data_IF_055622739194
#
_entry.id   IF_055622739194
#
_cell.length_a   1.000
_cell.length_b   1.000
_cell.length_c   1.000
_cell.angle_alpha   90.00
_cell.angle_beta   90.00
_cell.angle_gamma   90.00
#
_symmetry.space_group_name_H-M   'P 1'
#
loop_
_entity.id
_entity.type
_entity.pdbx_description
1 polymer ?
#
# COMPACT_ATOMS: atom_id res chain seq x y z
N UNK A 1 8.03 6.54 -23.98
CA UNK A 1 9.04 7.32 -22.99
C UNK A 1 8.83 6.42 -21.74
N UNK A 2 9.86 6.16 -21.02
CA UNK A 2 10.26 5.36 -20.08
C UNK A 2 9.78 6.14 -18.85
N UNK A 3 9.02 6.38 -17.87
CA UNK A 3 9.13 6.76 -16.80
C UNK A 3 10.08 6.40 -16.08
N UNK A 4 11.16 6.81 -15.50
CA UNK A 4 11.89 6.03 -14.74
C UNK A 4 11.44 6.35 -13.23
N UNK A 5 11.84 5.32 -12.03
CA UNK A 5 12.01 5.36 -10.63
C UNK A 5 11.76 6.21 -9.97
N UNK A 6 12.31 7.45 -10.33
CA UNK A 6 12.22 8.49 -9.19
C UNK A 6 10.98 9.60 -9.94
N UNK A 7 10.97 9.16 -11.20
CA UNK A 7 9.26 10.32 -11.53
C UNK A 7 8.18 9.64 -10.99
N UNK A 8 8.17 8.35 -11.04
CA UNK A 8 7.02 7.49 -10.56
C UNK A 8 6.79 7.80 -8.64
N UNK A 9 7.82 8.27 -8.37
CA UNK A 9 7.75 9.11 -6.99
C UNK A 9 7.01 10.34 -6.81
N UNK A 10 7.94 11.15 -7.49
CA UNK A 10 6.77 12.29 -7.68
C UNK A 10 5.51 12.49 -7.98
N UNK A 11 5.33 11.37 -8.84
CA UNK A 11 3.99 11.41 -9.37
C UNK A 11 2.86 10.77 -8.43
N UNK A 12 3.48 9.81 -7.71
CA UNK A 12 2.89 9.30 -6.48
C UNK A 12 2.43 9.86 -5.12
N UNK A 13 3.32 11.07 -4.85
CA UNK A 13 3.43 12.17 -4.07
C UNK A 13 2.16 13.13 -4.55
N UNK A 14 2.52 13.03 -5.74
CA UNK A 14 1.44 14.23 -6.09
C UNK A 14 -0.18 13.45 -6.51
N UNK A 15 -0.25 12.22 -6.39
CA UNK A 15 -1.50 11.72 -6.94
C UNK A 15 -2.39 11.74 -4.95
N UNK A 16 -1.16 11.56 -3.86
CA UNK A 16 -1.68 11.49 -2.45
C UNK A 16 -1.91 12.53 -2.07
N UNK A 17 -1.18 14.00 -2.71
CA UNK A 17 -1.77 15.24 -2.09
C UNK A 17 -2.63 15.71 -3.22
N UNK A 18 -3.06 15.07 -3.86
CA UNK A 18 -4.46 15.49 -4.50
C UNK A 18 -5.17 14.92 -3.65
N UNK A 19 -5.50 13.90 -2.90
CA UNK A 19 -6.03 12.70 -2.60
C UNK A 19 -6.51 13.27 -1.54
N UNK A 20 -5.73 13.67 -0.49
CA UNK A 20 -5.82 14.43 0.99
C UNK A 20 -5.72 15.29 1.18
N UNK A 21 -6.38 16.61 0.78
CA UNK A 21 -6.45 17.82 0.92
C UNK A 21 -6.57 18.77 2.07
N UNK A 22 -6.74 17.65 3.35
CA UNK A 22 -6.52 17.94 4.77
C UNK A 22 -5.76 17.75 5.68
N UNK A 23 -4.86 16.66 5.76
CA UNK A 23 -3.95 16.55 6.40
C UNK A 23 -2.36 16.03 5.81
N UNK A 24 -2.47 16.26 4.38
CA UNK A 24 -1.13 15.80 3.61
C UNK A 24 -0.07 15.64 3.71
N UNK A 25 0.56 16.45 5.21
CA UNK A 25 1.80 17.26 5.38
C UNK A 25 2.03 15.39 6.50
N UNK A 26 1.37 15.63 7.13
CA UNK A 26 1.36 14.65 8.36
C UNK A 26 1.52 12.90 7.39
N UNK A 27 0.61 12.68 6.71
CA UNK A 27 0.31 11.43 5.99
C UNK A 27 1.91 11.18 4.74
N UNK A 28 1.85 12.30 4.23
CA UNK A 28 3.21 12.39 3.67
C UNK A 28 4.47 11.80 4.28
N UNK A 29 5.05 12.66 5.64
CA UNK A 29 5.67 11.62 6.30
C UNK A 29 5.57 10.71 6.76
N UNK A 30 4.33 10.03 7.18
CA UNK A 30 4.31 8.83 7.39
C UNK A 30 4.77 7.74 6.28
N UNK A 31 4.17 8.33 4.95
CA UNK A 31 4.26 7.21 4.12
C UNK A 31 5.71 6.90 3.33
N UNK A 32 6.53 8.38 3.52
CA UNK A 32 7.72 8.04 3.45
C UNK A 32 8.73 7.10 4.47
N UNK A 33 8.50 7.30 5.90
CA UNK A 33 8.82 6.16 6.88
C UNK A 33 8.52 4.56 6.55
N UNK A 34 7.12 4.80 5.95
CA UNK A 34 6.69 2.99 5.57
C UNK A 34 7.47 2.72 4.57
N UNK A 35 7.60 3.25 3.36
CA UNK A 35 8.51 3.35 2.02
C UNK A 35 9.91 2.88 2.26
N UNK A 36 10.58 3.44 3.26
CA UNK A 36 11.97 3.91 3.63
C UNK A 36 11.99 1.94 4.60
N UNK A 37 11.42 1.51 5.24
CA UNK A 37 11.17 0.23 6.00
C UNK A 37 10.59 -0.71 5.04
N UNK A 38 10.07 -0.69 4.24
CA UNK A 38 9.83 -1.21 2.70
C UNK A 38 10.99 -1.65 2.22
N UNK A 39 12.11 -0.56 1.80
CA UNK A 39 12.86 -0.62 0.86
C UNK A 39 14.18 -0.99 1.68
N UNK A 40 13.97 -1.16 2.78
CA UNK A 40 15.03 -2.29 3.68
C UNK A 40 14.92 -3.43 3.71
N UNK A 41 13.30 -3.30 3.28
CA UNK A 41 13.10 -5.39 3.00
C UNK A 41 13.19 -5.47 1.95
N UNK A 42 12.87 -4.84 0.95
CA UNK A 42 13.24 -5.09 -0.44
C UNK A 42 14.84 -5.55 -0.73
N UNK A 43 15.63 -4.86 0.05
CA UNK A 43 17.04 -5.57 -0.34
C UNK A 43 17.25 -6.97 0.26
N UNK A 44 16.23 -7.42 1.46
CA UNK A 44 16.04 -9.18 1.67
C UNK A 44 15.50 -9.46 0.31
N UNK A 45 14.38 -9.23 -0.42
CA UNK A 45 13.36 -9.63 -1.24
C UNK A 45 13.94 -9.16 -2.46
N UNK A 46 14.98 -9.72 -3.24
CA UNK A 46 15.12 -9.08 -5.03
C UNK A 46 14.63 -9.72 -5.47
N UNK A 47 13.47 -10.74 -5.49
CA UNK A 47 12.12 -11.36 -6.13
C UNK A 47 11.12 -10.32 -5.75
N UNK A 48 10.53 -9.05 -5.53
CA UNK A 48 9.74 -7.90 -5.08
C UNK A 48 10.16 -6.63 -5.58
N UNK A 49 9.30 -6.62 -7.24
CA UNK A 49 9.25 -5.45 -7.63
C UNK A 49 9.45 -4.06 -6.72
N UNK A 50 10.45 -2.88 -6.57
CA UNK A 50 10.22 -1.62 -5.92
C UNK A 50 9.31 -0.92 -6.59
N UNK A 51 9.40 -1.05 -7.43
CA UNK A 51 8.39 -0.40 -8.33
C UNK A 51 6.65 -0.42 -7.47
N UNK A 52 5.96 -1.82 -7.46
CA UNK A 52 5.27 -2.08 -6.86
C UNK A 52 4.94 -1.90 -5.78
N UNK A 53 6.18 -2.30 -4.83
CA UNK A 53 6.04 -1.97 -3.27
C UNK A 53 5.60 -0.25 -3.06
N UNK A 54 6.66 0.64 -3.94
CA UNK A 54 6.41 2.01 -3.99
C UNK A 54 5.05 1.98 -3.48
N UNK A 55 4.44 2.04 -5.15
CA UNK A 55 3.04 2.55 -5.20
C UNK A 55 2.07 1.47 -4.34
N UNK A 56 2.21 0.71 -3.92
CA UNK A 56 1.68 0.12 -3.00
C UNK A 56 1.78 0.83 -1.80
N UNK A 57 2.76 0.90 -1.18
CA UNK A 57 2.80 2.29 -0.17
C UNK A 57 2.48 2.91 0.26
N UNK A 58 2.42 3.76 -1.10
CA UNK A 58 2.03 5.18 -1.15
C UNK A 58 0.46 5.06 -1.00
N UNK A 59 -0.35 3.99 -2.15
CA UNK A 59 -1.38 4.41 -2.44
C UNK A 59 -2.31 3.25 -1.49
N UNK A 60 -1.74 2.76 -0.52
CA UNK A 60 -2.51 1.79 0.86
C UNK A 60 -3.68 2.61 1.04
N UNK A 61 -2.97 3.56 1.78
CA UNK A 61 -3.84 4.47 2.70
C UNK A 61 -4.63 5.11 2.00
N UNK A 62 -4.67 5.81 0.56
CA UNK A 62 -5.51 6.56 -0.43
C UNK A 62 -7.15 6.64 0.35
N UNK A 63 -7.54 5.79 0.70
CA UNK A 63 -8.68 5.34 1.35
C UNK A 63 -8.82 5.41 2.63
N UNK A 64 -8.73 5.91 3.73
CA UNK A 64 -8.90 5.72 5.18
C UNK A 64 -10.28 5.94 5.56
N UNK A 65 -10.61 4.56 5.43
CA UNK A 65 -12.12 4.39 6.49
C UNK A 65 -11.58 4.55 7.81
N UNK A 66 -12.92 5.27 8.67
CA UNK A 66 -12.47 5.44 10.49
C UNK A 66 -12.80 3.85 10.31
N UNK A 67 -12.41 3.46 11.75
CA UNK A 67 -11.99 2.37 12.35
C UNK A 67 -13.16 1.32 12.80
N UNK A 68 -13.95 2.07 12.80
CA UNK A 68 -15.61 1.34 13.37
C UNK A 68 -16.63 1.04 11.99
N UNK A 69 -15.91 1.25 10.91
CA UNK A 69 -16.50 1.02 9.66
C UNK A 69 -16.87 -0.93 9.16
N UNK A 70 -17.91 -1.17 9.70
CA UNK A 70 -18.10 -2.83 9.11
C UNK A 70 -17.43 -2.92 8.09
N UNK A 71 -17.61 -2.28 6.94
CA UNK A 71 -16.86 -1.89 5.62
C UNK A 71 -15.31 -1.97 5.23
N UNK A 72 -14.77 -2.23 6.68
CA UNK A 72 -13.08 -2.23 6.51
C UNK A 72 -12.59 -2.87 5.11
N UNK A 73 -13.47 -4.29 5.52
CA UNK A 73 -13.15 -4.85 3.95
C UNK A 73 -12.60 -4.47 2.93
N UNK A 74 -14.10 -3.61 2.46
CA UNK A 74 -14.33 -3.29 0.99
C UNK A 74 -13.57 -1.78 1.12
N UNK A 75 -12.90 -1.01 1.73
CA UNK A 75 -12.65 0.22 1.93
C UNK A 75 -10.94 -0.54 1.31
N UNK A 76 -10.50 -1.33 1.66
CA UNK A 76 -8.96 -2.23 1.19
C UNK A 76 -9.14 -2.21 -0.69
N UNK A 77 -9.99 -2.88 -0.88
CA UNK A 77 -10.65 -3.33 -2.55
C UNK A 77 -11.13 -2.07 -2.79
N UNK A 78 -11.49 -1.13 -2.25
CA UNK A 78 -11.96 0.48 -3.18
C UNK A 78 -10.61 1.01 -3.40
N UNK A 79 -9.63 0.91 -2.31
CA UNK A 79 -8.67 2.09 -2.02
C UNK A 79 -7.33 1.22 -3.37
N UNK A 80 -7.49 -0.22 -3.71
CA UNK A 80 -6.97 -1.09 -4.73
C UNK A 80 -7.37 -0.43 -6.23
N UNK A 81 -8.83 -0.41 -6.33
CA UNK A 81 -9.26 0.04 -7.17
C UNK A 81 -9.06 1.11 -7.92
N UNK A 82 -9.06 2.30 -6.81
CA UNK A 82 -8.90 3.49 -7.30
C UNK A 82 -7.55 3.46 -7.65
N UNK A 83 -6.27 3.18 -6.97
CA UNK A 83 -4.79 3.31 -6.86
C UNK A 83 -4.61 2.63 -8.35
N UNK A 84 -5.20 1.51 -8.63
CA UNK A 84 -5.12 1.14 -9.97
C UNK A 84 -5.74 1.85 -11.17
N UNK A 85 -6.76 2.66 -10.84
CA UNK A 85 -7.12 3.37 -11.86
C UNK A 85 -6.37 4.93 -12.15
N UNK A 86 -5.75 5.37 -10.97
CA UNK A 86 -5.27 6.42 -10.79
C UNK A 86 -3.77 5.74 -11.55
N UNK A 87 -3.10 4.53 -11.28
CA UNK A 87 -1.38 4.35 -11.95
C UNK A 87 -2.44 4.18 -13.32
N UNK A 88 -3.21 3.33 -13.91
CA UNK A 88 -3.11 3.42 -15.43
C UNK A 88 -3.67 4.33 -16.13
N UNK A 89 -4.19 5.58 -15.60
CA UNK A 89 -4.39 7.00 -16.00
C UNK A 89 -2.93 7.72 -16.04
N UNK A 90 -2.19 7.52 -15.07
CA UNK A 90 -0.64 8.02 -15.39
C UNK A 90 0.49 7.17 -16.39
N UNK A 91 0.03 6.02 -16.37
CA UNK A 91 0.51 5.31 -17.78
C UNK A 91 1.38 3.87 -17.08
N UNK A 92 1.00 4.15 -16.17
CA UNK A 92 1.68 2.47 -15.42
C UNK A 92 1.61 1.30 -16.15
N UNK A 93 2.71 0.03 -15.86
CA UNK A 93 2.49 -0.76 -16.70
C UNK A 93 1.60 -1.85 -15.80
N UNK A 94 0.79 -2.23 -16.90
CA UNK A 94 -0.90 -3.05 -16.84
C UNK A 94 -0.15 -4.20 -15.97
N UNK A 95 0.94 -4.25 -16.53
CA UNK A 95 1.78 -5.98 -15.31
C UNK A 95 1.61 -5.99 -14.00
N UNK A 96 2.19 -4.78 -13.35
CA UNK A 96 2.39 -4.60 -12.04
C UNK A 96 1.11 -3.99 -11.26
N UNK A 97 0.24 -3.55 -11.65
CA UNK A 97 -1.24 -3.03 -11.75
C UNK A 97 -1.56 -3.89 -10.92
N UNK A 98 -1.36 -5.45 -11.38
CA UNK A 98 -2.40 -6.29 -10.50
C UNK A 98 -1.53 -6.49 -9.13
N UNK A 99 -0.22 -6.85 -9.30
CA UNK A 99 0.62 -7.12 -7.80
C UNK A 99 0.06 -5.80 -7.10
N UNK A 100 0.13 -4.67 -7.92
CA UNK A 100 -0.10 -3.98 -6.53
C UNK A 100 -1.27 -3.71 -5.76
N UNK A 101 -2.33 -3.97 -6.58
CA UNK A 101 -3.98 -4.03 -5.80
C UNK A 101 -3.90 -4.92 -5.51
N UNK A 102 -3.06 -6.19 -5.10
CA UNK A 102 -2.67 -7.46 -4.64
C UNK A 102 -1.71 -7.22 -3.22
N UNK A 103 -0.99 -6.28 -3.21
CA UNK A 103 -0.65 -5.58 -2.20
C UNK A 103 -1.31 -4.92 -0.98
N UNK A 104 -1.70 -4.01 -1.69
CA UNK A 104 -3.02 -3.03 -1.15
C UNK A 104 -3.78 -4.17 -0.17
N UNK A 105 -4.60 -5.14 -1.20
CA UNK A 105 -5.61 -6.46 -0.38
C UNK A 105 -5.25 -6.81 0.55
N UNK A 106 -4.18 -7.45 0.48
CA UNK A 106 -3.39 -8.49 1.63
C UNK A 106 -3.05 -7.76 2.49
N UNK A 107 -2.15 -6.13 2.27
CA UNK A 107 -1.79 -5.23 3.37
C UNK A 107 -2.96 -4.97 4.81
N UNK A 108 -3.87 -4.92 3.98
CA UNK A 108 -5.30 -4.68 4.96
C UNK A 108 -5.83 -5.55 5.43
N UNK A 109 -6.00 -6.94 4.69
CA UNK A 109 -6.20 -8.07 5.54
C UNK A 109 -5.44 -8.51 6.25
N UNK A 110 -3.60 -8.36 6.69
CA UNK A 110 -2.80 -8.75 7.53
C UNK A 110 -3.05 -7.38 8.59
N UNK A 111 -3.30 -6.59 8.09
CA UNK A 111 -4.01 -4.82 9.11
C UNK A 111 -5.51 -5.69 10.37
N UNK A 112 -5.97 -6.57 9.65
CA UNK A 112 -7.04 -6.59 10.57
C UNK A 112 -6.86 -7.99 11.23
N UNK A 113 -5.64 -8.84 10.96
CA UNK A 113 -5.59 -9.85 12.15
C UNK A 113 -4.53 -9.53 12.72
N UNK A 114 -5.24 -9.25 14.31
CA UNK A 114 -4.66 -9.08 15.29
C UNK A 114 -3.63 -10.56 15.33
N UNK A 115 -2.42 -10.28 15.45
CA UNK A 115 -1.74 -11.43 15.74
C UNK A 115 -1.79 -12.45 17.06
N UNK A 116 -3.12 -13.27 16.57
CA UNK A 116 -3.54 -13.78 17.57
C UNK A 116 -2.34 -15.15 17.96
N UNK A 117 -1.66 -14.71 18.73
CA UNK A 117 -0.15 -15.72 19.54
C UNK A 117 -1.13 -17.09 19.72
N UNK A 118 -1.32 -17.49 18.88
CA UNK A 118 -1.65 -19.24 19.10
C UNK A 118 -0.24 -19.75 19.57
N UNK A 119 0.49 -19.49 20.72
CA UNK A 119 1.50 -20.49 21.10
C UNK A 119 0.22 -21.73 21.92
N UNK A 120 0.11 -22.29 21.40
CA UNK A 120 -0.77 -23.72 22.20
C UNK A 120 0.24 -24.09 22.54
N UNK A 121 -0.09 -24.03 24.41
CA UNK A 121 0.28 -24.70 25.15
C UNK A 121 -0.20 -26.03 25.50
N UNK A 122 -0.04 -27.07 24.63
CA UNK A 122 0.19 -28.78 24.98
C UNK A 122 -0.42 -28.90 26.34
N UNK A 123 -0.90 -30.05 26.71
CA UNK A 123 -1.23 -30.65 27.91
C UNK A 123 -2.19 -31.66 27.93
N UNK A 124 -2.09 -32.87 27.48
CA UNK A 124 -2.69 -33.94 28.10
C UNK A 124 -2.35 -34.55 29.87
N UNK A 125 -3.31 -34.61 30.62
CA UNK A 125 -3.61 -35.59 31.71
C UNK A 125 -4.48 -35.08 31.84
#
# INVERSE_FOLDING_TARGET
MHISFFNWYSCLVDLCATANKTDGAHDLNHLHRVWQTAQTLLQDHAEADALVVMAACYLHDLVNLPKNHADRARASTLAAELAVAKLREAGFPAEKLVAVAHAIEAHSFSAGIAPTDRVGESGSA
#
